data_IF_973887683299
#
_entry.id   IF_973887683299
#
_cell.length_a   1.000
_cell.length_b   1.000
_cell.length_c   1.000
_cell.angle_alpha   90.00
_cell.angle_beta   90.00
_cell.angle_gamma   90.00
#
_symmetry.space_group_name_H-M   'P 1'
#
loop_
_entity.id
_entity.type
_entity.pdbx_description
1 polymer ?
#
# COMPACT_ATOMS: atom_id res chain seq x y z
N UNK A 1 -36.81 7.71 -0.68
CA UNK A 1 -35.75 6.36 -0.15
C UNK A 1 -34.44 7.26 0.38
N UNK A 2 -34.20 7.09 1.57
CA UNK A 2 -32.92 7.11 2.08
C UNK A 2 -31.80 6.02 1.46
N UNK A 3 -30.90 6.47 0.29
CA UNK A 3 -29.92 6.01 0.29
C UNK A 3 -29.13 5.96 1.32
N UNK A 4 -28.77 4.62 2.40
CA UNK A 4 -27.93 4.25 3.69
C UNK A 4 -26.66 4.11 2.71
N UNK A 5 -25.62 4.84 3.30
CA UNK A 5 -24.34 4.28 2.51
C UNK A 5 -23.77 2.95 2.83
N UNK A 6 -23.60 2.40 1.63
CA UNK A 6 -22.63 1.37 1.48
C UNK A 6 -21.97 0.70 2.96
N UNK A 7 -21.94 0.12 3.53
CA UNK A 7 -20.67 -0.18 4.64
C UNK A 7 -19.39 -0.48 4.15
N UNK A 8 -18.72 0.63 4.40
CA UNK A 8 -17.23 0.55 4.41
C UNK A 8 -16.21 -0.20 5.13
N UNK A 9 -17.37 -1.06 6.04
CA UNK A 9 -16.28 -1.92 6.67
C UNK A 9 -15.20 -3.15 5.70
N UNK A 10 -15.80 -3.37 4.95
CA UNK A 10 -14.80 -4.18 3.93
C UNK A 10 -13.81 -4.10 3.16
N UNK A 11 -13.43 -2.38 3.11
CA UNK A 11 -12.61 -1.94 2.79
C UNK A 11 -11.33 -1.79 4.22
N UNK A 12 -11.62 -1.96 5.37
CA UNK A 12 -10.29 -1.85 6.48
C UNK A 12 -9.37 -2.37 6.08
N UNK A 13 -9.61 -4.12 5.24
CA UNK A 13 -7.86 -4.84 5.45
C UNK A 13 -7.17 -4.46 3.81
N UNK A 14 -7.98 -3.48 2.60
CA UNK A 14 -7.04 -3.01 1.60
C UNK A 14 -6.56 -1.71 2.29
N UNK A 15 -7.02 -0.86 3.19
CA UNK A 15 -5.75 0.22 3.67
C UNK A 15 -5.15 -0.39 4.69
N UNK A 16 -5.47 -1.56 5.55
CA UNK A 16 -4.18 -1.88 6.22
C UNK A 16 -3.18 -2.32 5.79
N UNK A 17 -3.56 -3.18 4.30
CA UNK A 17 -2.19 -3.77 3.38
C UNK A 17 -1.48 -2.29 2.42
N UNK A 18 -2.35 -1.36 2.11
CA UNK A 18 -2.10 -0.29 1.59
C UNK A 18 -0.76 -0.10 3.13
N UNK A 19 -0.73 0.51 4.10
CA UNK A 19 -0.80 0.84 5.03
C UNK A 19 0.98 0.02 5.60
N UNK A 20 0.80 -0.83 4.96
CA UNK A 20 1.99 -2.09 4.78
C UNK A 20 2.79 -2.08 4.33
N UNK A 21 2.55 -1.88 2.68
CA UNK A 21 3.35 -1.43 1.62
C UNK A 21 3.65 -0.21 1.46
N UNK A 22 3.25 0.86 1.95
CA UNK A 22 3.99 2.24 2.20
C UNK A 22 5.11 2.21 3.14
N UNK A 23 4.91 1.39 4.45
CA UNK A 23 6.15 1.28 5.53
C UNK A 23 7.34 0.37 4.89
N UNK A 24 6.81 -0.52 4.10
CA UNK A 24 7.73 -1.49 3.54
C UNK A 24 8.42 -0.85 3.00
N UNK A 25 8.01 0.27 2.00
CA UNK A 25 8.42 1.46 0.88
C UNK A 25 9.60 2.07 1.31
N UNK A 26 8.82 2.88 2.45
CA UNK A 26 9.72 3.96 3.73
C UNK A 26 10.44 3.46 4.27
N UNK A 27 10.62 2.12 4.75
CA UNK A 27 11.67 1.29 5.26
C UNK A 27 13.00 1.14 4.41
N UNK A 28 12.85 0.80 3.37
CA UNK A 28 14.03 0.83 2.58
C UNK A 28 14.52 2.33 1.88
N UNK A 29 13.91 2.95 2.32
CA UNK A 29 14.24 4.56 1.47
C UNK A 29 14.97 5.04 2.91
N UNK A 30 14.14 4.77 4.06
CA UNK A 30 14.81 5.45 5.26
C UNK A 30 16.44 4.96 5.29
N UNK A 31 16.34 3.62 5.26
CA UNK A 31 17.73 2.88 5.29
C UNK A 31 18.44 3.55 4.48
N UNK A 32 18.82 3.77 3.50
CA UNK A 32 19.28 4.62 2.42
C UNK A 32 19.56 5.70 2.62
N UNK A 33 18.87 6.49 3.11
CA UNK A 33 19.17 7.31 4.02
C UNK A 33 20.43 7.33 5.30
N UNK A 34 20.46 6.32 5.97
CA UNK A 34 20.92 5.64 6.86
C UNK A 34 22.28 5.43 6.06
N UNK A 35 22.38 5.01 5.19
CA UNK A 35 23.80 5.02 3.77
C UNK A 35 24.88 6.25 3.28
N UNK A 36 23.33 7.75 3.89
CA UNK A 36 24.23 8.78 2.93
C UNK A 36 23.78 8.65 1.84
N UNK A 37 22.31 8.63 1.74
CA UNK A 37 21.16 9.12 0.38
C UNK A 37 20.92 10.24 0.50
N UNK A 38 21.38 11.04 -0.41
CA UNK A 38 20.88 12.78 -0.63
C UNK A 38 18.74 12.03 -0.47
N UNK A 39 17.88 13.31 0.26
CA UNK A 39 16.88 13.41 0.08
C UNK A 39 16.23 12.97 -0.84
N UNK A 40 16.64 13.45 -2.15
CA UNK A 40 16.25 13.46 -3.88
C UNK A 40 16.35 12.19 -4.26
N UNK A 41 17.84 11.11 -3.45
CA UNK A 41 17.44 10.01 -3.88
C UNK A 41 17.40 9.15 -3.24
N UNK A 42 17.14 9.36 -2.20
CA UNK A 42 15.93 8.77 -1.05
C UNK A 42 15.09 8.15 -1.42
N UNK A 43 14.28 9.40 -2.21
CA UNK A 43 12.93 9.49 -2.89
C UNK A 43 13.05 8.43 -4.67
N UNK A 44 13.95 8.59 -5.32
CA UNK A 44 14.19 7.51 -5.87
C UNK A 44 14.04 6.29 -5.59
N UNK A 45 15.11 5.90 -4.40
CA UNK A 45 14.65 4.74 -3.77
C UNK A 45 13.37 4.05 -3.51
N UNK A 46 12.64 5.24 -2.82
CA UNK A 46 11.51 4.57 -2.75
C UNK A 46 10.55 4.10 -3.78
N UNK A 47 10.64 5.32 -4.53
CA UNK A 47 9.87 4.56 -5.84
C UNK A 47 10.39 3.53 -6.56
N UNK A 48 11.48 3.37 -6.35
CA UNK A 48 12.23 1.80 -6.84
C UNK A 48 11.48 0.84 -5.85
N UNK A 49 11.62 0.74 -5.06
CA UNK A 49 11.36 -0.04 -3.93
C UNK A 49 9.81 -0.50 -4.14
N UNK A 50 8.94 0.85 -4.22
CA UNK A 50 7.20 0.77 -4.13
C UNK A 50 6.90 -0.18 -5.29
N UNK A 51 7.86 0.22 -6.79
CA UNK A 51 7.69 -0.13 -8.10
C UNK A 51 8.05 -1.99 -8.22
N UNK A 52 9.18 -1.97 -7.09
CA UNK A 52 9.31 -3.37 -7.19
C UNK A 52 8.13 -3.99 -6.05
N UNK A 53 8.15 -3.69 -5.10
CA UNK A 53 6.55 -4.48 -4.11
C UNK A 53 5.49 -4.35 -4.88
N UNK A 54 5.41 -4.04 -5.86
CA UNK A 54 4.18 -3.86 -6.58
C UNK A 54 3.77 -5.21 -7.31
N UNK A 55 4.64 -6.22 -7.72
CA UNK A 55 4.48 -7.68 -7.82
C UNK A 55 3.72 -8.36 -6.53
N UNK A 56 4.00 -8.74 -5.67
CA UNK A 56 3.97 -9.34 -4.97
C UNK A 56 2.59 -8.50 -4.04
N UNK A 57 2.30 -7.09 -3.96
CA UNK A 57 1.41 -6.65 -3.38
C UNK A 57 0.08 -6.36 -4.36
N UNK A 58 0.20 -6.61 -5.37
CA UNK A 58 -0.99 -6.43 -6.52
C UNK A 58 -2.08 -7.73 -6.57
N UNK A 59 -1.53 -8.47 -6.18
CA UNK A 59 -2.21 -10.30 -6.29
C UNK A 59 -3.13 -9.87 -4.72
N UNK A 60 -2.03 -9.11 -3.52
CA UNK A 60 -2.99 -9.39 -2.39
C UNK A 60 -4.13 -8.17 -2.79
N UNK A 61 -3.44 -6.80 -3.35
CA UNK A 61 -4.70 -6.13 -2.90
C UNK A 61 -6.18 -6.37 -4.03
N UNK A 62 -6.08 -6.96 -4.74
CA UNK A 62 -7.05 -7.66 -5.71
C UNK A 62 -7.77 -8.76 -5.25
N UNK A 63 -7.46 -9.84 -4.37
CA UNK A 63 -7.68 -10.49 -3.45
C UNK A 63 -8.57 -9.98 -2.32
N UNK A 64 -7.87 -8.86 -1.75
CA UNK A 64 -8.59 -8.24 -0.42
C UNK A 64 -9.64 -7.15 -1.22
N UNK A 65 -9.89 -6.43 -2.02
CA UNK A 65 -10.92 -5.58 -2.69
C UNK A 65 -12.38 -6.67 -3.38
N UNK A 66 -11.60 -7.74 -4.23
CA UNK A 66 -12.45 -8.86 -4.42
C UNK A 66 -13.55 -9.73 -3.16
N UNK A 67 -13.01 -9.67 -1.91
CA UNK A 67 -13.39 -10.08 -0.66
C UNK A 67 -14.72 -8.89 -0.11
N UNK A 68 -14.06 -7.63 -0.63
CA UNK A 68 -14.68 -6.72 -0.38
C UNK A 68 -15.92 -6.36 -0.99
N UNK A 69 -15.97 -6.54 -2.19
CA UNK A 69 -17.00 -6.58 -2.92
C UNK A 69 -18.31 -7.44 -2.60
N UNK A 70 -17.81 -8.98 -2.11
CA UNK A 70 -18.61 -9.95 -2.52
C UNK A 70 -19.30 -9.96 -0.40
N UNK A 71 -19.11 -9.34 -0.14
CA UNK A 71 -19.51 -9.31 1.26
C UNK A 71 -20.90 -8.17 1.16
N UNK A 72 -21.55 -7.35 0.21
CA UNK A 72 -22.58 -6.70 -0.61
C UNK A 72 -23.37 -7.43 -0.56
#
# INVERSE_FOLDING_TARGET
>A
MYQTPAPTHGYVPVVVAFWVYLVVAGAVALGAMEFGVSDSGALLVFLVAAALLLKPFVPVFRRLMSNASNEE
#
